data_IF_906092782703
#
_entry.id   IF_906092782703
#
_cell.length_a   1.000
_cell.length_b   1.000
_cell.length_c   1.000
_cell.angle_alpha   90.00
_cell.angle_beta   90.00
_cell.angle_gamma   90.00
#
_symmetry.space_group_name_H-M   'P 1'
#
loop_
_entity.id
_entity.type
_entity.pdbx_description
1 polymer ?
#
# COMPACT_ATOMS: atom_id res chain seq x y z
N UNK A 1 11.02 11.99 14.61
CA UNK A 1 11.01 10.67 14.16
C UNK A 1 10.34 10.69 12.97
N UNK A 2 10.60 9.88 12.25
CA UNK A 2 9.81 9.55 11.19
C UNK A 2 9.04 8.32 11.37
N UNK A 3 7.53 8.54 11.34
CA UNK A 3 7.28 7.13 11.98
C UNK A 3 7.23 6.22 10.78
N UNK A 4 7.04 4.69 11.55
CA UNK A 4 7.32 3.66 10.34
C UNK A 4 6.15 3.73 9.12
N UNK A 5 5.35 3.80 9.30
CA UNK A 5 4.66 4.35 8.03
C UNK A 5 5.13 5.25 7.18
N UNK A 6 5.75 6.44 7.41
CA UNK A 6 6.52 7.14 6.60
C UNK A 6 7.75 6.54 6.05
N UNK A 7 8.87 6.06 6.40
CA UNK A 7 9.55 5.11 6.05
C UNK A 7 9.05 3.91 5.04
N UNK A 8 7.71 3.65 5.51
CA UNK A 8 7.27 2.24 4.35
C UNK A 8 6.79 2.83 2.95
N UNK A 9 5.66 4.08 3.39
CA UNK A 9 5.27 4.56 1.85
C UNK A 9 6.03 5.06 1.08
N UNK A 10 7.20 6.12 2.06
CA UNK A 10 8.36 6.99 1.14
C UNK A 10 8.83 5.75 0.15
N UNK A 11 9.78 5.10 0.98
CA UNK A 11 10.74 4.45 0.91
C UNK A 11 10.08 3.44 -0.48
N UNK A 12 8.72 2.73 -0.47
CA UNK A 12 8.10 1.74 -2.13
C UNK A 12 7.74 2.90 -2.42
N UNK A 13 7.19 4.39 -2.49
CA UNK A 13 7.05 5.35 -3.21
C UNK A 13 8.28 6.00 -4.51
N UNK A 14 9.57 6.22 -3.59
CA UNK A 14 10.64 6.16 -4.33
C UNK A 14 11.11 5.07 -5.13
N UNK A 15 10.84 4.13 -4.55
CA UNK A 15 11.80 2.96 -5.62
C UNK A 15 10.45 2.77 -6.92
N UNK A 16 9.66 2.78 -6.61
CA UNK A 16 8.72 1.90 -7.40
C UNK A 16 7.41 2.98 -8.53
N UNK A 17 7.60 4.31 -7.66
CA UNK A 17 6.44 5.57 -8.02
C UNK A 17 4.88 5.04 -8.28
N UNK A 18 4.76 3.55 -7.59
CA UNK A 18 3.34 3.61 -6.80
C UNK A 18 3.58 3.93 -5.46
N UNK A 19 2.44 4.71 -4.69
CA UNK A 19 1.68 4.01 -3.26
C UNK A 19 1.63 3.20 -2.82
N UNK A 20 2.10 2.80 -1.88
CA UNK A 20 1.51 1.63 -0.82
C UNK A 20 0.66 1.89 -0.46
N UNK A 21 -0.24 0.87 0.03
CA UNK A 21 -1.45 1.16 1.16
C UNK A 21 -0.73 1.14 2.26
N UNK A 22 -1.47 1.76 3.36
CA UNK A 22 -0.91 1.84 4.64
C UNK A 22 -2.02 1.08 5.53
N UNK A 23 -1.34 0.14 6.34
CA UNK A 23 -2.06 -1.11 6.45
C UNK A 23 -2.45 -2.10 5.09
N UNK A 24 -1.26 -2.84 5.05
CA UNK A 24 -1.53 -3.43 3.78
C UNK A 24 -2.40 -4.29 3.90
N UNK A 25 -3.16 -4.45 2.70
CA UNK A 25 -4.35 -5.93 2.44
C UNK A 25 -5.89 -4.99 3.07
N UNK A 26 -5.95 -3.83 3.41
CA UNK A 26 -6.31 -3.39 3.51
C UNK A 26 -7.43 -2.83 1.85
N UNK A 27 -9.05 -2.73 2.11
CA UNK A 27 -9.47 -3.17 0.37
C UNK A 27 -9.72 -1.36 -0.36
N UNK A 28 -9.29 -1.31 -1.06
CA UNK A 28 -8.86 -0.45 -2.25
C UNK A 28 -9.26 -0.78 -3.30
N UNK A 29 -10.14 0.06 -3.88
CA UNK A 29 -10.72 -0.22 -5.65
C UNK A 29 -10.12 1.20 -6.17
N UNK A 30 -10.17 0.71 -7.47
CA UNK A 30 -10.34 1.68 -8.48
C UNK A 30 -11.56 2.35 -8.53
N UNK A 31 -11.30 3.58 -8.37
CA UNK A 31 -11.93 5.13 -8.33
C UNK A 31 -12.66 5.44 -7.10
N UNK A 32 -12.45 4.81 -6.06
CA UNK A 32 -12.03 5.40 -4.53
C UNK A 32 -11.87 6.79 -4.86
N UNK A 33 -12.40 7.65 -3.71
CA UNK A 33 -12.07 9.51 -4.04
C UNK A 33 -12.24 8.88 -2.60
N UNK A 34 -10.67 9.75 -1.93
CA UNK A 34 -10.14 10.08 -0.40
C UNK A 34 -9.21 11.37 -0.33
N UNK A 35 -8.61 11.44 0.75
CA UNK A 35 -7.72 12.20 0.78
C UNK A 35 -6.14 11.13 1.60
N UNK A 36 -5.40 12.32 1.06
CA UNK A 36 -4.19 11.01 1.72
C UNK A 36 -3.15 12.22 2.92
N UNK A 37 -3.33 11.77 3.66
CA UNK A 37 -2.69 12.38 4.81
C UNK A 37 -2.21 11.43 6.08
N UNK A 38 -0.79 12.19 6.39
CA UNK A 38 0.76 11.45 6.82
C UNK A 38 1.21 10.20 5.74
N UNK A 39 0.73 10.67 4.50
CA UNK A 39 1.35 9.63 3.38
C UNK A 39 0.53 8.05 3.45
N UNK A 40 -0.81 8.09 3.99
CA UNK A 40 -1.92 7.43 3.93
C UNK A 40 -2.75 7.71 3.34
N UNK A 41 -4.17 6.98 2.32
CA UNK A 41 -4.75 7.20 1.84
C UNK A 41 -6.18 7.08 2.67
N UNK A 42 -7.02 7.58 2.91
CA UNK A 42 -8.50 7.39 3.46
C UNK A 42 -9.39 7.53 2.78
N UNK A 43 -10.19 6.98 2.29
CA UNK A 43 -11.53 7.01 1.66
C UNK A 43 -12.64 7.63 2.55
N UNK A 44 -13.45 7.89 1.45
CA UNK A 44 -14.38 9.32 1.74
C UNK A 44 -15.62 9.17 0.85
N UNK A 45 -15.52 8.44 -0.58
CA UNK A 45 -16.61 8.25 -1.26
C UNK A 45 -15.99 7.55 -2.53
N UNK A 46 -16.74 7.59 -3.64
CA UNK A 46 -16.23 7.01 -5.00
C UNK A 46 -16.47 7.69 -6.04
N UNK A 47 -16.02 7.55 -7.29
CA UNK A 47 -15.85 8.35 -8.48
C UNK A 47 -17.72 8.09 -8.82
N UNK A 48 -18.27 7.08 -8.88
CA UNK A 48 -20.01 6.94 -9.60
C UNK A 48 -20.88 7.66 -8.48
N UNK A 49 -20.68 7.89 -6.76
CA UNK A 49 -21.32 8.70 -6.34
C UNK A 49 -20.83 10.00 -6.84
N UNK A 50 -20.38 10.74 -7.09
CA UNK A 50 -19.97 11.93 -7.54
C UNK A 50 -20.18 12.08 -9.52
N UNK A 51 -21.00 10.97 -9.86
CA UNK A 51 -21.55 11.16 -11.23
C UNK A 51 -20.60 11.06 -12.18
N UNK A 52 -19.53 10.43 -12.27
CA UNK A 52 -18.04 9.78 -12.88
C UNK A 52 -18.13 8.15 -12.97
N UNK A 53 -18.71 7.83 -14.38
CA UNK A 53 -18.45 6.75 -14.44
C UNK A 53 -17.07 6.01 -15.07
N UNK A 54 -16.52 5.36 -14.49
CA UNK A 54 -15.23 4.74 -15.19
C UNK A 54 -15.29 3.34 -15.00
N UNK A 55 -14.66 2.92 -15.91
CA UNK A 55 -14.66 1.28 -16.57
C UNK A 55 -13.45 0.48 -15.75
N UNK A 56 -13.55 -0.25 -15.26
CA UNK A 56 -12.04 -0.94 -14.80
C UNK A 56 -12.15 -1.94 -15.52
N UNK A 57 -10.32 -1.97 -16.16
CA UNK A 57 -9.24 -2.86 -17.01
C UNK A 57 -8.50 -3.71 -15.84
N UNK A 58 -8.91 -5.02 -15.64
CA UNK A 58 -7.52 -5.47 -14.96
C UNK A 58 -7.26 -6.14 -16.11
N UNK A 59 -5.52 -5.16 -16.32
CA UNK A 59 -4.34 -6.48 -16.74
C UNK A 59 -3.92 -7.69 -16.57
N UNK A 60 -4.52 -8.68 -17.27
CA UNK A 60 -4.39 -10.07 -17.29
C UNK A 60 -2.76 -10.56 -17.60
N UNK A 61 -2.17 -10.38 -16.92
CA UNK A 61 -0.54 -10.69 -16.94
C UNK A 61 -0.46 -11.52 -16.21
N UNK A 62 -1.22 -12.89 -17.22
CA UNK A 62 -1.05 -14.54 -16.69
C UNK A 62 -0.08 -15.10 -17.07
N UNK A 63 1.18 -14.26 -17.52
CA UNK A 63 2.83 -14.82 -17.39
C UNK A 63 3.76 -14.44 -16.41
N UNK A 64 3.69 -15.70 -15.38
CA UNK A 64 5.10 -15.27 -14.32
C UNK A 64 4.90 -13.95 -13.19
N UNK A 65 4.90 -14.54 -12.09
CA UNK A 65 4.77 -13.96 -10.91
C UNK A 65 5.50 -12.70 -10.97
N UNK A 66 4.66 -11.46 -10.94
CA UNK A 66 5.21 -10.45 -10.87
C UNK A 66 5.77 -10.53 -9.60
N UNK A 67 7.03 -10.67 -9.05
CA UNK A 67 8.08 -10.69 -7.68
C UNK A 67 8.39 -8.90 -7.45
N UNK A 68 7.63 -8.33 -7.10
CA UNK A 68 7.89 -6.71 -6.73
C UNK A 68 8.49 -6.83 -5.25
N UNK A 69 10.06 -6.63 -5.77
CA UNK A 69 10.88 -6.93 -4.70
C UNK A 69 11.43 -5.21 -4.56
N UNK A 70 10.64 -4.01 -3.27
CA UNK A 70 11.47 -3.09 -2.93
C UNK A 70 12.45 -3.14 -1.53
N UNK A 71 13.42 -3.40 -1.87
CA UNK A 71 14.31 -3.66 -1.09
C UNK A 71 15.68 -2.87 -0.32
N UNK A 72 15.79 -2.01 0.27
CA UNK A 72 16.85 -1.16 0.65
C UNK A 72 17.54 -1.61 2.04
N UNK A 73 18.82 -1.67 1.54
CA UNK A 73 19.42 -2.45 2.26
C UNK A 73 19.18 -3.99 3.21
N UNK A 74 18.62 -4.75 2.23
CA UNK A 74 17.75 -6.13 2.65
C UNK A 74 18.90 -7.13 2.34
N UNK A 75 18.99 -8.01 2.92
CA UNK A 75 19.36 -9.65 2.78
C UNK A 75 18.28 -10.36 3.10
N UNK A 76 18.13 -11.30 2.48
CA UNK A 76 17.11 -12.85 2.47
C UNK A 76 18.13 -14.20 2.45
N UNK A 77 18.06 -14.89 2.94
CA UNK A 77 18.64 -15.80 2.81
C UNK A 77 17.80 -17.16 3.27
N UNK A 78 17.78 -18.26 2.98
CA UNK A 78 16.60 -19.48 2.41
C UNK A 78 17.64 -21.02 3.45
N UNK A 79 17.18 -21.32 4.12
CA UNK A 79 17.71 -22.38 4.81
C UNK A 79 16.66 -23.94 4.34
N UNK A 80 17.27 -24.45 3.85
CA UNK A 80 16.07 -25.95 3.48
C UNK A 80 16.91 -26.79 4.65
N UNK A 81 15.52 -27.44 5.23
CA UNK A 81 15.39 -28.26 6.01
C UNK A 81 16.66 -29.62 6.12
N UNK A 82 17.52 -30.66 7.43
CA UNK A 82 18.64 -31.08 6.92
C UNK A 82 19.83 -30.26 7.08
N UNK A 83 19.99 -28.77 6.17
CA UNK A 83 21.32 -28.01 5.98
C UNK A 83 21.53 -27.48 7.42
N UNK A 84 23.20 -27.23 7.30
CA UNK A 84 23.93 -26.78 8.33
C UNK A 84 23.96 -25.22 7.59
N UNK A 85 23.27 -23.56 8.77
CA UNK A 85 23.57 -22.80 8.34
C UNK A 85 23.43 -21.78 9.66
N UNK A 86 25.07 -21.75 9.70
CA UNK A 86 25.53 -21.04 10.98
C UNK A 86 24.89 -19.73 11.05
N UNK A 87 24.47 -19.05 9.91
CA UNK A 87 23.70 -17.44 10.07
C UNK A 87 22.27 -17.51 10.71
N UNK A 88 21.55 -18.91 11.04
CA UNK A 88 20.29 -19.44 11.48
C UNK A 88 20.66 -19.23 12.90
N UNK A 89 20.29 -18.74 14.21
CA UNK A 89 20.71 -18.68 15.35
C UNK A 89 19.22 -19.42 16.22
N UNK A 90 17.67 -19.52 15.77
CA UNK A 90 16.81 -19.90 16.30
C UNK A 90 16.46 -21.08 15.55
N UNK A 91 16.61 -21.65 13.84
CA UNK A 91 16.22 -22.68 13.28
C UNK A 91 17.28 -23.69 13.53
N UNK A 92 16.80 -24.96 14.19
CA UNK A 92 17.63 -26.09 14.42
C UNK A 92 18.17 -26.77 12.79
N UNK A 93 18.83 -27.75 13.18
CA UNK A 93 18.85 -28.44 11.62
C UNK A 93 17.70 -29.15 10.83
N UNK A 94 16.66 -29.69 11.69
CA UNK A 94 15.91 -29.93 10.26
C UNK A 94 14.62 -29.17 10.35
N UNK A 95 15.06 -27.98 10.79
CA UNK A 95 14.04 -26.49 9.95
C UNK A 95 14.49 -26.62 8.82
N UNK A 96 13.61 -25.54 8.38
CA UNK A 96 13.21 -25.00 7.08
C UNK A 96 13.21 -23.58 7.35
N UNK A 97 13.41 -22.87 6.53
CA UNK A 97 13.22 -21.18 6.84
C UNK A 97 13.52 -20.25 5.85
N UNK A 98 13.38 -18.96 6.28
CA UNK A 98 14.39 -17.48 5.86
C UNK A 98 14.42 -16.78 6.96
N UNK A 99 15.86 -16.07 6.69
CA UNK A 99 16.65 -15.04 7.64
C UNK A 99 16.48 -13.88 6.64
N UNK A 100 16.18 -12.79 7.16
CA UNK A 100 16.06 -11.14 6.84
C UNK A 100 16.93 -10.38 7.37
N UNK A 101 17.97 -9.95 6.87
CA UNK A 101 18.53 -9.19 7.47
C UNK A 101 18.81 -7.67 6.94
N UNK A 102 18.63 -6.44 7.51
CA UNK A 102 17.83 -5.22 6.95
C UNK A 102 19.16 -4.10 7.96
N UNK A 103 20.47 -3.84 7.00
CA UNK A 103 21.12 -2.96 7.52
C UNK A 103 20.65 -1.29 7.76
N UNK A 104 19.86 -1.57 7.36
CA UNK A 104 19.46 0.12 7.36
C UNK A 104 18.23 0.34 8.17
N UNK A 105 18.21 1.92 9.16
CA UNK A 105 16.72 2.52 9.96
C UNK A 105 16.07 2.74 9.18
N UNK A 106 16.01 2.39 7.69
CA UNK A 106 14.61 2.97 6.78
C UNK A 106 14.60 1.76 5.64
N UNK A 107 15.24 0.50 6.37
CA UNK A 107 14.68 -0.57 5.36
C UNK A 107 13.40 -1.24 5.53
N UNK A 108 13.17 -0.93 4.18
CA UNK A 108 11.62 -2.02 3.77
C UNK A 108 12.01 -3.32 3.03
N UNK A 109 11.32 -3.77 3.27
CA UNK A 109 10.60 -5.60 2.28
C UNK A 109 9.61 -5.01 1.90
N UNK A 110 9.20 -5.25 0.67
CA UNK A 110 7.71 -5.40 0.16
C UNK A 110 8.47 -6.53 -0.87
N UNK A 111 7.83 -8.03 -0.76
CA UNK A 111 7.54 -9.12 -1.99
C UNK A 111 6.22 -9.37 -2.03
N UNK A 112 5.81 -9.36 -3.33
CA UNK A 112 4.25 -9.36 -4.04
C UNK A 112 4.52 -10.79 -4.87
N UNK A 113 3.64 -11.62 -4.69
CA UNK A 113 3.44 -12.87 -5.38
C UNK A 113 2.34 -12.63 -6.54
N UNK A 114 1.86 -13.25 -7.45
CA UNK A 114 0.82 -13.02 -8.66
C UNK A 114 -0.19 -11.71 -8.46
N UNK A 115 0.83 -10.96 -8.89
CA UNK A 115 0.13 -9.33 -8.41
C UNK A 115 -0.69 -9.04 -9.87
N UNK A 116 -2.01 -8.87 -10.23
CA UNK A 116 -2.23 -8.71 -10.74
C UNK A 116 -2.81 -6.78 -10.74
N UNK A 117 -2.81 -6.15 -11.90
CA UNK A 117 -3.27 -4.54 -11.84
C UNK A 117 -4.30 -4.00 -12.57
N UNK A 118 -5.08 -3.57 -11.69
CA UNK A 118 -6.09 -2.81 -11.91
C UNK A 118 -6.21 -1.49 -12.03
N UNK A 119 -6.75 -0.93 -13.39
CA UNK A 119 -6.33 0.36 -13.77
C UNK A 119 -7.61 0.94 -14.13
N UNK A 120 -8.59 2.38 -14.34
CA UNK A 120 -9.04 2.65 -15.25
C UNK A 120 -8.89 2.54 -16.64
N UNK A 121 -9.60 1.98 -17.71
CA UNK A 121 -9.26 1.90 -19.00
C UNK A 121 -9.35 3.57 -19.54
N UNK A 122 -9.99 4.46 -19.60
CA UNK A 122 -10.51 5.88 -19.92
C UNK A 122 -10.23 6.86 -19.34
N UNK A 123 -8.72 7.11 -18.96
CA UNK A 123 -8.10 7.99 -18.32
C UNK A 123 -8.61 9.73 -18.42
N UNK A 124 -8.56 9.69 -20.00
CA UNK A 124 -9.33 10.82 -20.82
C UNK A 124 -10.45 11.24 -20.21
N UNK A 125 -11.04 9.94 -20.44
CA UNK A 125 -12.77 10.64 -19.80
C UNK A 125 -12.54 10.86 -18.22
N UNK A 126 -11.85 10.10 -17.54
CA UNK A 126 -11.49 9.80 -15.74
C UNK A 126 -11.40 11.91 -15.65
N UNK A 127 -10.08 11.92 -16.41
CA UNK A 127 -9.83 13.76 -16.19
C UNK A 127 -10.70 14.44 -16.75
N UNK A 128 -11.42 14.08 -17.61
CA UNK A 128 -12.77 15.29 -18.35
C UNK A 128 -13.52 15.43 -16.78
N UNK A 129 -14.19 14.30 -16.14
CA UNK A 129 -15.32 13.86 -15.01
C UNK A 129 -14.35 14.33 -13.50
N UNK A 130 -13.16 14.51 -13.69
CA UNK A 130 -13.07 15.55 -12.32
C UNK A 130 -13.07 17.12 -12.59
N UNK A 131 -12.27 17.52 -13.42
CA UNK A 131 -12.65 18.56 -14.28
C UNK A 131 -13.90 19.42 -14.34
N UNK A 132 -14.94 18.43 -14.81
CA UNK A 132 -16.33 18.75 -14.81
C UNK A 132 -16.42 18.88 -13.15
N UNK A 133 -16.35 18.02 -12.32
CA UNK A 133 -17.07 17.99 -11.17
C UNK A 133 -16.26 19.04 -10.17
N UNK A 134 -14.95 19.36 -9.79
CA UNK A 134 -14.92 20.63 -9.97
C UNK A 134 -14.99 22.28 -10.35
N UNK A 135 -15.39 21.88 -11.26
CA UNK A 135 -16.34 23.34 -11.47
C UNK A 135 -18.46 23.35 -11.00
N UNK A 136 -18.39 22.15 -10.35
CA UNK A 136 -19.90 21.93 -10.05
C UNK A 136 -20.08 22.97 -8.60
N UNK A 137 -21.21 23.19 -8.15
CA UNK A 137 -21.58 24.27 -7.14
C UNK A 137 -22.34 22.76 -6.34
N UNK A 138 -22.22 22.99 -5.02
CA UNK A 138 -22.96 21.91 -4.16
C UNK A 138 -22.21 20.42 -3.77
N UNK A 139 -23.25 19.69 -2.97
CA UNK A 139 -22.52 18.51 -2.65
C UNK A 139 -21.95 17.19 -3.32
N UNK A 140 -21.68 17.45 -4.87
CA UNK A 140 -21.03 16.57 -6.07
C UNK A 140 -19.72 17.67 -6.22
N UNK A 141 -19.61 18.50 -5.31
CA UNK A 141 -18.37 19.45 -5.92
C UNK A 141 -17.45 18.44 -5.99
N UNK A 142 -16.16 18.87 -6.26
CA UNK A 142 -15.05 18.12 -6.48
C UNK A 142 -14.34 18.95 -5.41
N UNK A 143 -13.59 18.46 -4.02
CA UNK A 143 -12.57 19.21 -3.02
C UNK A 143 -11.06 19.07 -3.33
N UNK A 144 -10.53 20.08 -3.12
CA UNK A 144 -9.44 20.50 -3.59
C UNK A 144 -8.17 19.23 -3.09
N UNK A 145 -8.42 18.86 -2.04
CA UNK A 145 -7.84 17.85 -1.20
C UNK A 145 -8.28 16.51 -1.97
N UNK A 146 -8.82 16.61 -2.56
CA UNK A 146 -9.40 14.81 -2.86
C UNK A 146 -8.53 14.42 -3.76
N UNK A 147 -8.71 12.96 -3.62
CA UNK A 147 -8.18 12.35 -4.93
C UNK A 147 -8.28 11.09 -5.15
N UNK A 148 -8.64 10.84 -6.37
CA UNK A 148 -9.13 9.51 -7.11
C UNK A 148 -8.28 7.95 -7.15
N UNK A 149 -8.26 6.66 -6.86
CA UNK A 149 -7.66 5.82 -7.25
C UNK A 149 -7.73 5.90 -8.56
N UNK A 150 -6.79 5.46 -9.56
CA UNK A 150 -6.84 5.55 -11.10
C UNK A 150 -6.13 4.36 -11.06
N UNK A 151 -5.23 3.41 -10.16
CA UNK A 151 -4.45 2.41 -10.29
C UNK A 151 -4.29 1.91 -9.28
N UNK A 152 -4.89 0.15 -9.05
CA UNK A 152 -4.29 -0.55 -8.02
C UNK A 152 -3.54 -2.08 -8.10
N UNK A 153 -2.77 -2.51 -7.25
CA UNK A 153 -2.25 -3.42 -7.49
C UNK A 153 -2.51 -4.42 -6.21
N UNK A 154 -3.44 -5.50 -6.72
CA UNK A 154 -3.74 -6.57 -5.85
C UNK A 154 -2.97 -8.17 -5.78
N UNK A 155 -2.32 -8.67 -4.88
CA UNK A 155 -1.47 -9.87 -5.03
C UNK A 155 -1.99 -10.62 -4.45
N UNK A 156 -2.02 -12.19 -5.20
CA UNK A 156 -2.36 -13.19 -4.58
C UNK A 156 -1.81 -13.45 -3.32
N UNK A 157 -0.53 -12.90 -2.77
CA UNK A 157 0.02 -12.92 -1.28
C UNK A 157 1.47 -12.17 -1.36
N UNK A 158 1.53 -11.30 -0.01
CA UNK A 158 2.26 -10.52 0.00
C UNK A 158 3.27 -10.53 1.23
N UNK A 159 4.69 -10.00 1.69
CA UNK A 159 5.32 -9.91 2.87
C UNK A 159 5.72 -8.29 2.53
N UNK A 160 5.56 -8.23 4.18
CA UNK A 160 5.94 -6.69 4.20
C UNK A 160 6.84 -6.40 5.28
N UNK A 161 8.25 -6.42 5.57
CA UNK A 161 8.91 -5.93 7.14
C UNK A 161 9.72 -4.29 6.33
N UNK A 162 9.54 -3.76 7.92
CA UNK A 162 9.77 -2.51 7.94
C UNK A 162 10.85 -2.39 9.31
N UNK A 163 12.07 -1.83 9.02
CA UNK A 163 13.10 -1.85 10.45
C UNK A 163 12.43 -0.94 11.04
N UNK A 164 12.44 -0.84 12.30
CA UNK A 164 12.52 0.12 13.46
C UNK A 164 14.24 0.66 13.81
N UNK A 165 14.99 -0.25 13.54
CA UNK A 165 16.45 0.06 13.94
C UNK A 165 17.28 -0.02 12.74
N UNK A 166 18.82 0.18 12.65
CA UNK A 166 19.82 -0.37 11.99
C UNK A 166 20.54 -1.98 12.79
N UNK A 167 20.84 -2.55 11.51
CA UNK A 167 20.48 -4.13 11.38
C UNK A 167 19.44 -5.25 12.44
N UNK A 168 18.47 -4.68 11.51
CA UNK A 168 17.15 -5.02 12.07
C UNK A 168 17.12 -6.52 11.24
N UNK A 169 16.58 -7.44 12.08
CA UNK A 169 16.82 -8.91 11.89
C UNK A 169 15.25 -9.50 11.80
N UNK A 170 15.21 -10.72 11.13
CA UNK A 170 13.84 -11.57 11.42
C UNK A 170 14.36 -13.14 10.89
N UNK A 171 14.25 -14.10 11.64
CA UNK A 171 13.77 -15.23 11.57
C UNK A 171 12.48 -16.02 11.52
N UNK A 172 12.39 -16.64 10.07
CA UNK A 172 10.76 -17.38 9.84
C UNK A 172 11.15 -18.26 9.76
N UNK A 173 10.28 -19.68 10.35
CA UNK A 173 10.27 -21.18 10.28
C UNK A 173 9.22 -21.23 9.50
N UNK A 174 9.73 -22.11 8.16
CA UNK A 174 8.47 -23.24 7.26
C UNK A 174 7.82 -24.04 8.04
N UNK A 175 6.53 -24.66 7.45
CA UNK A 175 6.03 -25.44 7.94
C UNK A 175 7.06 -26.72 7.26
N UNK A 176 6.95 -27.84 8.30
CA UNK A 176 7.38 -29.28 7.76
C UNK A 176 7.39 -29.34 6.35
N UNK A 177 8.09 -29.74 5.49
CA UNK A 177 7.74 -30.28 4.11
C UNK A 177 7.53 -29.34 3.59
N UNK A 178 6.79 -28.05 3.70
CA UNK A 178 6.85 -26.82 2.97
C UNK A 178 8.12 -26.91 1.79
N UNK A 179 7.85 -26.23 0.42
CA UNK A 179 8.64 -25.81 -0.57
C UNK A 179 8.19 -24.37 -0.66
N UNK A 180 9.17 -23.54 -0.92
CA UNK A 180 9.45 -22.10 -0.71
C UNK A 180 10.39 -21.72 -1.53
N UNK A 181 10.35 -20.62 -2.65
CA UNK A 181 11.22 -19.61 -3.00
C UNK A 181 11.23 -18.27 -2.61
N UNK A 182 9.90 -17.91 -2.09
CA UNK A 182 9.64 -16.56 -1.67
C UNK A 182 9.05 -16.26 -0.67
N UNK A 183 9.50 -15.32 0.69
CA UNK A 183 9.06 -14.80 1.65
C UNK A 183 6.92 -14.29 1.51
N UNK A 184 6.56 -14.76 0.31
CA UNK A 184 5.22 -14.40 -0.15
C UNK A 184 4.56 -15.96 -0.27
N UNK A 185 5.35 -17.23 -0.18
CA UNK A 185 4.67 -18.27 -0.41
C UNK A 185 3.77 -18.51 0.82
N UNK A 186 2.62 -18.48 0.96
CA UNK A 186 1.29 -18.68 1.95
C UNK A 186 1.87 -20.33 2.45
N UNK A 187 1.73 -21.43 1.36
CA UNK A 187 1.64 -22.54 1.48
C UNK A 187 2.93 -22.91 2.07
N UNK A 188 4.14 -21.95 2.31
CA UNK A 188 5.15 -22.20 3.06
C UNK A 188 4.99 -22.33 4.60
N UNK A 189 3.85 -21.76 5.59
CA UNK A 189 3.47 -21.76 6.76
C UNK A 189 4.57 -20.80 7.14
N UNK A 190 4.86 -19.51 7.25
CA UNK A 190 6.23 -19.07 7.84
C UNK A 190 5.49 -18.54 9.20
N UNK A 191 6.10 -18.57 10.43
CA UNK A 191 6.05 -18.31 11.47
C UNK A 191 7.56 -17.90 12.38
N UNK A 192 7.04 -16.58 12.75
CA UNK A 192 8.26 -16.03 13.50
C UNK A 192 8.95 -17.08 14.52
N UNK A 193 10.32 -17.22 14.31
CA UNK A 193 11.12 -17.82 15.29
C UNK A 193 12.12 -16.98 15.84
N UNK A 194 12.41 -15.99 15.32
CA UNK A 194 12.98 -15.00 15.86
C UNK A 194 12.95 -14.09 15.41
N UNK A 195 13.24 -12.52 16.38
CA UNK A 195 12.75 -11.02 15.79
C UNK A 195 13.81 -10.18 16.18
N UNK A 196 14.67 -9.40 15.89
CA UNK A 196 15.10 -7.97 16.47
C UNK A 196 15.01 -7.23 15.88
N UNK A 197 14.23 -5.55 15.98
CA UNK A 197 14.52 -4.36 15.54
C UNK A 197 13.58 -4.26 14.37
N UNK A 198 12.59 -4.76 14.08
CA UNK A 198 11.44 -5.18 12.93
C UNK A 198 10.43 -4.54 13.97
N UNK A 199 10.28 -3.16 13.31
CA UNK A 199 8.79 -2.33 13.68
C UNK A 199 7.96 -2.53 13.19
N UNK A 200 7.35 -3.48 11.93
CA UNK A 200 6.58 -3.77 11.11
C UNK A 200 6.52 -4.38 10.53
N UNK A 201 5.57 -5.59 10.62
CA UNK A 201 5.57 -7.08 9.61
C UNK A 201 4.23 -7.57 9.03
N UNK A 202 4.23 -7.53 7.95
CA UNK A 202 3.12 -8.64 7.19
C UNK A 202 3.88 -9.44 6.62
N UNK A 203 3.77 -11.21 6.83
CA UNK A 203 4.58 -11.98 6.34
C UNK A 203 3.19 -13.22 5.84
N UNK A 204 3.46 -12.95 4.23
CA UNK A 204 2.73 -14.12 3.60
C UNK A 204 1.28 -13.90 3.85
N UNK A 205 0.85 -12.47 3.55
CA UNK A 205 -0.91 -12.57 3.74
C UNK A 205 -1.44 -12.87 2.19
N UNK A 206 -2.20 -13.38 2.27
CA UNK A 206 -3.11 -13.67 1.00
C UNK A 206 -4.22 -12.50 0.83
N UNK A 207 -4.64 -12.03 -0.71
CA UNK A 207 -5.25 -11.59 -1.11
C UNK A 207 -5.14 -9.89 -1.36
N UNK A 208 -3.69 -9.60 -1.01
CA UNK A 208 -2.88 -8.25 -0.46
C UNK A 208 -3.03 -6.77 -1.65
N UNK A 209 -3.95 -6.36 -1.33
CA UNK A 209 -4.21 -4.80 -1.95
C UNK A 209 -2.74 -4.23 -1.24
N UNK A 210 -1.60 -4.09 -2.48
CA UNK A 210 -0.62 -3.64 -1.84
C UNK A 210 -0.32 -2.09 -1.94
N UNK A 211 -0.36 -1.59 -3.67
CA UNK A 211 0.14 -0.80 -4.18
C UNK A 211 -1.29 0.13 -4.62
N UNK A 212 -1.03 1.65 -5.19
CA UNK A 212 -2.12 2.07 -5.94
C UNK A 212 -1.65 3.62 -6.40
N UNK A 213 -2.38 4.26 -7.57
CA UNK A 213 -2.38 5.52 -8.08
C UNK A 213 -3.18 6.13 -7.40
N UNK A 214 -3.09 7.15 -7.80
CA UNK A 214 -4.48 8.78 -7.43
C UNK A 214 -3.88 9.54 -8.25
N UNK A 215 -4.74 10.39 -8.80
CA UNK A 215 -5.16 11.63 -8.73
C UNK A 215 -5.93 12.81 -8.51
N UNK A 216 -5.03 13.82 -8.71
CA UNK A 216 -5.97 15.44 -8.07
C UNK A 216 -6.24 16.16 -8.87
N UNK A 217 -7.17 17.07 -8.94
CA UNK A 217 -7.41 17.96 -9.17
C UNK A 217 -6.58 19.38 -8.93
N UNK A 218 -5.52 20.02 -9.46
CA UNK A 218 -4.67 20.75 -8.89
C UNK A 218 -5.12 22.12 -9.69
N UNK A 219 -5.47 23.33 -9.40
CA UNK A 219 -5.42 24.71 -9.81
C UNK A 219 -3.71 25.28 -9.67
N UNK A 220 -3.55 25.79 -10.99
CA UNK A 220 -2.58 26.57 -11.51
C UNK A 220 -2.24 27.84 -10.92
N UNK A 221 -1.09 27.77 -9.72
CA UNK A 221 -0.99 29.24 -9.72
C UNK A 221 -0.87 30.27 -10.33
N UNK A 222 -0.04 30.26 -11.35
CA UNK A 222 0.11 31.13 -12.54
C UNK A 222 -1.27 31.26 -13.61
N UNK A 223 -1.53 30.16 -13.93
CA UNK A 223 -2.89 30.55 -15.02
C UNK A 223 -4.01 30.49 -14.16
N UNK A 224 -4.23 30.40 -13.79
CA UNK A 224 -5.74 30.31 -12.55
C UNK A 224 -6.49 28.87 -13.55
N UNK A 225 -5.88 27.53 -14.10
CA UNK A 225 -6.90 27.06 -14.92
C UNK A 225 -6.53 25.48 -13.54
N UNK A 226 -7.66 25.10 -13.43
CA UNK A 226 -7.93 23.99 -13.31
C UNK A 226 -6.90 22.93 -14.44
N UNK A 227 -5.93 21.71 -13.28
CA UNK A 227 -5.62 20.93 -14.31
C UNK A 227 -5.59 19.41 -13.42
N UNK A 228 -5.33 18.15 -14.21
CA UNK A 228 -4.89 16.65 -13.26
C UNK A 228 -3.68 16.74 -13.00
N UNK A 229 -3.19 16.35 -12.12
CA UNK A 229 -1.72 16.16 -11.49
C UNK A 229 -1.27 14.85 -10.70
N UNK A 230 -0.43 13.82 -10.91
CA UNK A 230 -0.57 12.90 -9.90
C UNK A 230 -0.35 13.56 -8.57
N UNK A 231 -1.12 12.65 -7.48
CA UNK A 231 -2.10 13.05 -6.02
C UNK A 231 -0.65 13.31 -5.55
N UNK A 232 -0.15 14.18 -4.62
CA UNK A 232 0.94 14.86 -3.92
C UNK A 232 0.33 14.98 -2.89
N UNK A 233 1.51 14.54 -1.48
CA UNK A 233 0.43 14.72 0.17
C UNK A 233 -0.39 16.07 0.02
N UNK A 234 -1.12 16.03 0.32
CA UNK A 234 -2.14 16.88 0.84
C UNK A 234 -1.59 17.79 2.00
N UNK A 235 -1.31 19.36 1.68
CA UNK A 235 -0.86 20.15 3.07
C UNK A 235 -1.90 20.70 4.02
N UNK A 236 -2.70 20.12 3.94
CA UNK A 236 -4.24 20.23 4.85
C UNK A 236 -3.51 19.64 6.21
N UNK A 237 -3.46 20.58 7.18
CA UNK A 237 -3.48 20.14 8.34
C UNK A 237 -4.45 19.21 9.38
N UNK A 238 -3.91 18.50 10.41
CA UNK A 238 -4.72 17.20 10.67
C UNK A 238 -5.65 18.17 11.25
N UNK A 239 -6.14 19.34 11.53
CA UNK A 239 -6.90 19.68 12.48
C UNK A 239 -8.23 20.30 11.69
N UNK A 240 -7.91 20.82 10.68
CA UNK A 240 -8.99 21.47 9.44
C UNK A 240 -10.54 20.66 9.16
N UNK A 241 -10.55 19.39 9.52
CA UNK A 241 -11.48 18.41 8.58
C UNK A 241 -12.53 17.48 9.82
N UNK A 242 -12.28 17.80 11.12
CA UNK A 242 -13.16 17.67 12.36
C UNK A 242 -14.59 18.57 12.04
N UNK A 243 -14.86 19.78 11.85
CA UNK A 243 -16.12 20.41 11.72
C UNK A 243 -16.88 20.77 10.48
N UNK A 244 -18.19 19.50 10.37
CA UNK A 244 -18.68 19.18 9.78
C UNK A 244 -19.89 18.48 10.03
N UNK A 245 -20.86 18.84 10.80
CA UNK A 245 -22.17 17.78 10.72
C UNK A 245 -22.30 16.30 11.94
N UNK A 246 -22.01 17.29 13.40
CA UNK A 246 -23.09 16.54 13.73
C UNK A 246 -24.50 16.68 13.89
N UNK A 247 -25.52 15.67 13.61
CA UNK A 247 -26.78 15.34 13.83
C UNK A 247 -27.05 15.98 15.11
N UNK A 248 -27.66 16.99 15.16
CA UNK A 248 -28.58 17.70 16.05
C UNK A 248 -29.71 16.90 16.58
N UNK A 249 -29.70 15.87 17.21
CA UNK A 249 -30.66 15.20 17.84
C UNK A 249 -31.86 15.62 18.78
N UNK A 250 -32.56 16.35 18.41
CA UNK A 250 -34.00 16.87 19.29
C UNK A 250 -34.35 16.23 19.63
N UNK A 251 -34.61 16.20 21.17
CA UNK A 251 -35.09 15.32 21.95
C UNK A 251 -36.48 16.03 21.94
N UNK A 252 -37.52 15.93 21.38
CA UNK A 252 -39.13 15.16 21.44
C UNK A 252 -39.23 15.16 22.88
N UNK A 253 -39.29 16.10 23.51
CA UNK A 253 -40.46 15.88 25.06
C UNK A 253 -41.57 15.30 25.45
N UNK A 254 -41.81 14.39 25.88
CA UNK A 254 -42.93 13.73 26.12
C UNK A 254 -43.12 13.71 27.49
#
# INVERSE_FOLDING_TARGET
>A
MASIQSIYTRTVHEHLGYRPVWLPGMPMSVGDVGIIEDDAFHTLTNLATLGIEVEEQVDDVADDAFELIAATGCSVEFKVAGSLAPSFTSLGQADAGARVVMSGKRSVLLQLRGAEHHRIANQAALHQGLLDAAQLAGPKSWKREWVAITDVVVAASGTVLVASAREAEIELKAAAGSVFTSLADVDAGFAVARQSDVGFKVIAQEGMTALYKAVQVKRSAWTGQDGITTARRSAVAPGDLIEEAAPTYGADDD
#
